data_IF_304612206768
#
_entry.id   IF_304612206768
#
_cell.length_a   1.000
_cell.length_b   1.000
_cell.length_c   1.000
_cell.angle_alpha   90.00
_cell.angle_beta   90.00
_cell.angle_gamma   90.00
#
_symmetry.space_group_name_H-M   'P 1'
#
loop_
_entity.id
_entity.type
_entity.pdbx_description
1 polymer ?
#
# COMPACT_ATOMS: atom_id res chain seq x y z
N UNK A 1 -23.35 -7.70 -4.97
CA UNK A 1 -22.35 -6.41 -5.68
C UNK A 1 -21.57 -6.18 -4.77
N UNK A 2 -20.13 -6.46 -5.30
CA UNK A 2 -19.00 -5.66 -3.80
C UNK A 2 -18.63 -4.34 -4.13
N UNK A 3 -18.64 -3.40 -3.38
CA UNK A 3 -18.65 -2.28 -3.43
C UNK A 3 -17.32 -1.44 -2.22
N UNK A 4 -16.46 -0.65 -2.81
CA UNK A 4 -15.37 -0.27 -1.72
C UNK A 4 -14.16 -0.72 -2.72
N UNK A 5 -13.25 -1.53 -1.11
CA UNK A 5 -12.40 -2.09 -1.70
C UNK A 5 -12.04 -3.40 -2.23
N UNK A 6 -13.61 -4.05 -1.91
CA UNK A 6 -13.93 -5.19 -2.21
C UNK A 6 -14.01 -5.22 -3.73
N UNK A 7 -14.80 -4.70 -4.25
CA UNK A 7 -15.21 -4.11 -5.29
C UNK A 7 -14.02 -3.66 -6.09
N UNK A 8 -13.19 -2.63 -5.80
CA UNK A 8 -12.10 -2.87 -6.14
C UNK A 8 -10.99 -3.82 -6.83
N UNK A 9 -10.94 -4.68 -5.50
CA UNK A 9 -10.10 -5.74 -5.63
C UNK A 9 -10.16 -6.75 -7.17
N UNK A 10 -11.96 -6.69 -7.10
CA UNK A 10 -12.28 -8.05 -8.17
C UNK A 10 -12.34 -7.14 -9.44
N UNK A 11 -11.80 -5.21 -9.39
CA UNK A 11 -11.70 -5.24 -10.98
C UNK A 11 -10.48 -5.27 -11.73
N UNK A 12 -10.34 -5.20 -13.11
CA UNK A 12 -8.97 -5.77 -13.71
C UNK A 12 -7.61 -4.57 -13.54
N UNK A 13 -8.08 -3.36 -12.80
CA UNK A 13 -7.01 -2.56 -12.03
C UNK A 13 -6.58 -2.98 -10.66
N UNK A 14 -7.49 -3.46 -9.83
CA UNK A 14 -7.13 -4.31 -8.67
C UNK A 14 -6.27 -5.45 -8.42
N UNK A 15 -6.59 -5.85 -9.87
CA UNK A 15 -6.00 -7.10 -9.95
C UNK A 15 -4.36 -7.35 -10.29
N UNK A 16 -4.06 -5.95 -11.42
CA UNK A 16 -2.65 -5.60 -11.49
C UNK A 16 -2.40 -4.87 -10.11
N UNK A 17 -2.71 -4.18 -9.49
CA UNK A 17 -2.42 -3.68 -7.73
C UNK A 17 -2.11 -4.57 -7.22
N UNK A 18 -2.83 -5.48 -7.00
CA UNK A 18 -2.87 -6.51 -5.61
C UNK A 18 -1.81 -7.72 -6.12
N UNK A 19 -1.57 -7.60 -7.39
CA UNK A 19 -0.11 -8.30 -7.44
C UNK A 19 1.09 -8.11 -7.56
N UNK A 20 1.22 -6.55 -7.28
CA UNK A 20 2.30 -5.89 -6.23
C UNK A 20 2.07 -5.49 -4.72
N UNK A 21 1.02 -5.59 -4.56
CA UNK A 21 0.66 -5.53 -2.99
C UNK A 21 0.98 -6.51 -2.21
N UNK A 22 0.67 -7.39 -2.64
CA UNK A 22 0.82 -9.04 -2.49
C UNK A 22 1.68 -10.24 -2.56
N UNK A 23 2.89 -9.21 -3.41
CA UNK A 23 3.90 -10.65 -3.74
C UNK A 23 4.98 -9.82 -2.27
N UNK A 24 5.55 -11.08 -1.68
CA UNK A 24 5.99 -11.60 -0.39
C UNK A 24 7.32 -11.01 -0.57
N UNK A 25 8.35 -10.07 -1.56
CA UNK A 25 9.16 -9.40 -1.11
C UNK A 25 8.32 -8.16 -1.07
N UNK A 26 7.93 -7.63 -1.88
CA UNK A 26 7.40 -6.10 -1.22
C UNK A 26 6.33 -6.62 0.18
N UNK A 27 5.61 -7.06 0.31
CA UNK A 27 5.17 -7.55 1.79
C UNK A 27 6.18 -7.13 2.49
N UNK A 28 7.32 -8.41 2.62
CA UNK A 28 8.80 -8.11 3.64
C UNK A 28 9.29 -6.74 3.57
N UNK A 29 9.02 -5.80 2.53
CA UNK A 29 9.93 -4.56 2.72
C UNK A 29 8.85 -3.75 3.50
N UNK A 30 7.61 -3.67 2.98
CA UNK A 30 6.82 -2.89 3.77
C UNK A 30 6.82 -2.64 5.53
N UNK A 31 6.73 -4.33 5.85
CA UNK A 31 6.98 -4.94 7.44
C UNK A 31 8.11 -4.35 7.63
N UNK A 32 9.34 -4.27 7.20
CA UNK A 32 10.94 -3.68 7.30
C UNK A 32 10.96 -2.14 7.68
N UNK A 33 10.38 -1.60 6.33
CA UNK A 33 10.40 0.08 6.34
C UNK A 33 9.64 0.11 7.55
N UNK A 34 8.65 -0.59 8.19
CA UNK A 34 7.79 0.16 9.39
C UNK A 34 8.40 -0.19 10.46
N UNK A 35 8.94 -1.08 10.19
CA UNK A 35 10.15 -1.63 11.80
C UNK A 35 11.18 -0.21 11.95
N UNK A 36 11.31 -0.04 10.58
CA UNK A 36 12.39 0.95 10.72
C UNK A 36 12.05 3.01 10.95
N UNK A 37 10.88 2.66 11.20
CA UNK A 37 9.99 4.00 11.28
C UNK A 37 10.11 5.09 9.67
N UNK A 38 10.12 4.31 9.24
CA UNK A 38 9.42 4.27 7.23
C UNK A 38 7.91 3.73 6.90
N UNK A 39 7.44 5.36 6.47
CA UNK A 39 6.05 4.77 5.63
C UNK A 39 6.52 3.24 4.85
N UNK A 40 5.39 2.04 5.02
CA UNK A 40 5.09 1.11 4.33
C UNK A 40 5.01 1.47 2.77
N UNK A 41 3.93 2.48 2.12
CA UNK A 41 3.85 2.79 0.95
C UNK A 41 5.08 3.33 0.15
N UNK A 42 6.33 3.75 0.62
CA UNK A 42 7.05 3.67 0.25
C UNK A 42 7.32 2.52 -0.62
N UNK A 43 7.97 0.76 -0.35
CA UNK A 43 7.87 -0.27 -1.13
C UNK A 43 7.41 -0.50 -1.68
N UNK A 44 5.94 -0.25 -2.11
CA UNK A 44 4.86 0.04 -3.61
C UNK A 44 5.00 0.82 -4.48
N UNK A 45 5.01 1.94 -3.75
CA UNK A 45 4.71 3.47 -4.54
C UNK A 45 5.61 3.60 -5.78
N UNK A 46 6.43 3.37 -5.59
CA UNK A 46 7.24 3.39 -7.25
C UNK A 46 7.13 2.62 -8.28
N UNK A 47 6.97 1.16 -7.78
CA UNK A 47 6.54 -0.36 -8.43
C UNK A 47 5.11 0.30 -8.80
N UNK A 48 4.18 0.95 -8.18
CA UNK A 48 3.07 0.80 -8.62
C UNK A 48 2.80 2.29 -9.99
N UNK A 49 3.50 3.23 -9.83
CA UNK A 49 3.78 3.94 -10.48
C UNK A 49 4.44 3.20 -12.07
N UNK A 50 5.56 2.52 -12.02
CA UNK A 50 6.47 2.19 -13.01
C UNK A 50 5.74 0.92 -14.09
N UNK A 51 5.01 -0.09 -13.31
CA UNK A 51 4.09 -1.26 -13.65
C UNK A 51 2.86 -0.52 -14.09
N UNK A 52 1.91 0.43 -13.38
CA UNK A 52 0.77 0.35 -13.47
C UNK A 52 0.06 1.92 -14.78
N UNK A 53 1.24 2.86 -14.40
CA UNK A 53 1.04 4.37 -14.84
C UNK A 53 0.23 5.25 -14.46
N UNK A 54 -0.30 6.09 -14.80
CA UNK A 54 -1.56 7.52 -14.32
C UNK A 54 -2.78 6.66 -13.79
N UNK A 55 -2.89 5.18 -14.43
CA UNK A 55 -4.19 4.94 -13.80
C UNK A 55 -4.32 4.79 -12.26
N UNK A 56 -3.55 4.39 -11.63
CA UNK A 56 -3.13 4.53 -9.83
C UNK A 56 -3.06 6.10 -9.19
N UNK A 57 -2.96 7.15 -10.10
CA UNK A 57 -2.99 8.34 -9.60
C UNK A 57 -3.91 9.16 -9.30
N UNK A 58 -5.42 8.81 -9.67
CA UNK A 58 -6.40 9.06 -8.94
C UNK A 58 -6.85 9.29 -7.30
N UNK A 59 -7.27 10.33 -6.72
CA UNK A 59 -6.92 10.25 -5.31
C UNK A 59 -8.20 9.02 -4.87
N UNK A 60 -8.90 8.63 -5.22
CA UNK A 60 -10.08 7.56 -4.69
C UNK A 60 -9.31 6.11 -4.65
N UNK A 61 -8.47 5.84 -5.85
CA UNK A 61 -7.44 4.51 -6.39
C UNK A 61 -6.11 4.37 -5.37
N UNK A 62 -5.97 5.72 -4.92
CA UNK A 62 -4.94 5.90 -4.07
C UNK A 62 -5.45 5.33 -2.64
N UNK A 63 -6.45 5.59 -2.09
CA UNK A 63 -7.17 5.90 -1.11
C UNK A 63 -7.28 4.46 -0.40
N UNK A 64 -8.03 3.44 -1.73
CA UNK A 64 -8.49 1.85 -1.80
C UNK A 64 -6.93 1.44 -1.89
N UNK A 65 -5.80 1.73 -2.65
CA UNK A 65 -4.64 1.20 -2.01
C UNK A 65 -3.96 1.59 -0.92
N UNK A 66 -4.05 2.39 -0.34
CA UNK A 66 -3.62 2.58 1.18
C UNK A 66 -4.43 1.72 2.21
N UNK A 67 -5.64 1.55 2.04
CA UNK A 67 -6.84 0.52 2.90
C UNK A 67 -6.24 -1.00 2.86
N UNK A 68 -6.32 -0.99 1.19
CA UNK A 68 -5.80 -2.77 1.30
C UNK A 68 -3.83 -3.06 1.82
N UNK A 69 -3.16 -1.85 1.59
CA UNK A 69 -1.63 -2.37 2.47
C UNK A 69 -1.99 -1.98 3.84
N UNK A 70 -3.15 -1.66 4.73
CA UNK A 70 -3.59 -2.13 5.93
C UNK A 70 -3.90 -2.98 6.13
N UNK A 71 -5.03 -3.60 4.94
CA UNK A 71 -5.39 -5.13 5.83
C UNK A 71 -4.31 -5.95 5.17
N UNK A 72 -3.16 -5.81 4.82
CA UNK A 72 -2.19 -6.94 4.60
C UNK A 72 -1.59 -6.90 5.79
N UNK A 73 -0.97 -5.31 6.29
CA UNK A 73 -0.22 -5.38 7.27
C UNK A 73 -1.15 -5.81 9.00
N UNK A 74 -2.06 -5.55 8.75
CA UNK A 74 -3.36 -5.86 9.90
C UNK A 74 -2.61 -7.58 10.28
N UNK A 75 -2.81 -8.19 8.63
CA UNK A 75 -2.57 -9.89 8.94
C UNK A 75 -1.48 -10.11 9.05
N UNK A 76 -0.46 -9.22 8.88
CA UNK A 76 1.37 -9.64 9.41
C UNK A 76 1.44 -9.26 10.95
N UNK A 77 -0.34 -9.12 11.56
CA UNK A 77 0.18 -8.51 13.05
C UNK A 77 0.80 -7.08 13.53
N UNK A 78 0.62 -5.99 12.43
CA UNK A 78 0.99 -4.91 12.75
C UNK A 78 -0.29 -3.66 12.36
N UNK A 79 -0.14 -2.97 13.27
CA UNK A 79 -1.44 -1.96 13.61
C UNK A 79 -0.82 -0.18 13.12
N UNK A 80 -1.44 0.87 11.93
CA UNK A 80 -1.28 1.51 11.46
C UNK A 80 -1.06 2.66 12.50
N UNK A 81 0.15 2.97 12.53
CA UNK A 81 0.76 4.07 14.30
C UNK A 81 0.69 5.39 13.31
N UNK A 82 1.75 6.46 13.56
CA UNK A 82 1.90 7.84 12.87
C UNK A 82 2.30 7.48 11.17
N UNK A 83 2.05 8.81 10.81
CA UNK A 83 2.39 8.92 9.19
C UNK A 83 3.38 9.47 9.06
N UNK A 84 4.14 9.34 8.03
CA UNK A 84 5.72 9.82 7.47
C UNK A 84 5.32 10.63 6.30
N UNK A 85 6.64 10.89 5.56
CA UNK A 85 6.68 11.92 4.56
C UNK A 85 7.59 10.31 3.53
N UNK A 86 7.23 10.46 2.34
CA UNK A 86 7.74 9.48 1.86
C UNK A 86 8.50 10.27 0.28
N UNK A 87 9.78 10.41 0.07
CA UNK A 87 10.26 10.95 -1.08
C UNK A 87 9.49 11.37 -2.09
N UNK A 88 9.83 12.30 -2.78
CA UNK A 88 9.27 12.40 -4.23
C UNK A 88 9.82 11.04 -5.71
N UNK A 89 9.07 11.48 -6.27
CA UNK A 89 9.11 10.31 -7.22
C UNK A 89 8.38 8.94 -6.93
N UNK A 90 7.56 9.01 -6.14
CA UNK A 90 6.44 7.90 -5.48
C UNK A 90 5.31 8.16 -5.87
N UNK A 91 3.65 7.91 -5.81
CA UNK A 91 2.85 7.52 -6.42
C UNK A 91 2.21 8.67 -4.92
N UNK A 92 2.83 8.02 -4.04
CA UNK A 92 2.50 9.08 -2.56
C UNK A 92 3.40 9.69 -2.03
N UNK A 93 2.90 11.02 -0.99
CA UNK A 93 3.56 12.27 -0.76
C UNK A 93 4.10 11.94 0.99
N UNK A 94 3.39 10.84 1.72
CA UNK A 94 3.05 10.51 2.64
C UNK A 94 2.35 8.79 2.91
N UNK A 95 2.38 8.58 3.72
CA UNK A 95 1.92 7.10 4.41
C UNK A 95 1.90 6.76 6.04
N UNK A 96 1.14 5.74 5.89
CA UNK A 96 1.43 5.26 7.62
C UNK A 96 2.48 4.30 7.70
N UNK A 97 3.18 3.93 9.09
CA UNK A 97 4.19 3.78 9.53
C UNK A 97 3.27 2.91 10.84
N UNK A 98 3.90 1.32 10.37
CA UNK A 98 2.66 0.37 11.38
C UNK A 98 4.12 -0.33 12.53
N UNK A 99 3.08 -0.52 13.52
CA UNK A 99 4.02 -1.24 14.53
C UNK A 99 3.05 -2.51 15.13
N UNK A 100 4.16 -3.11 16.00
CA UNK A 100 3.52 -4.42 15.98
C UNK A 100 1.92 -4.39 17.23
N UNK A 101 1.18 -5.35 16.79
CA UNK A 101 -0.11 -5.58 17.96
C UNK A 101 0.88 -5.96 19.33
N UNK A 102 0.35 -5.06 20.39
CA UNK A 102 1.07 -5.32 21.62
C UNK A 102 0.50 -6.33 22.02
#
# INVERSE_FOLDING_TARGET
MAFGLDGFKASPLGGRVGAILTDPDYVTEMVVLSKHDIPALRAVGRPLLDRIGDEVRPDPIKKLIGRWVREILDGEGLLPGRTGRIPPGHLFSTGAIYSPKG
#
